data_IF_992280373848
#
_entry.id   IF_992280373848
#
_cell.length_a   1.000
_cell.length_b   1.000
_cell.length_c   1.000
_cell.angle_alpha   90.00
_cell.angle_beta   90.00
_cell.angle_gamma   90.00
#
_symmetry.space_group_name_H-M   'P 1'
#
loop_
_entity.id
_entity.type
_entity.pdbx_description
1 polymer ?
#
# COMPACT_ATOMS: atom_id res chain seq x y z
N UNK A 1 -37.39 48.96 25.55
CA UNK A 1 -37.62 47.91 24.68
C UNK A 1 -36.14 46.93 24.77
N UNK A 2 -36.75 45.76 25.91
CA UNK A 2 -35.51 44.98 25.54
C UNK A 2 -35.29 44.07 24.78
N UNK A 3 -33.97 43.25 24.86
CA UNK A 3 -34.48 41.78 24.04
C UNK A 3 -33.05 41.36 24.23
N UNK A 4 -31.96 40.89 25.09
CA UNK A 4 -31.11 40.36 25.41
C UNK A 4 -31.22 39.12 24.24
N UNK A 5 -30.09 38.53 23.72
CA UNK A 5 -29.64 37.47 23.29
C UNK A 5 -28.17 36.75 23.25
N UNK A 6 -28.00 36.06 24.33
CA UNK A 6 -26.94 35.07 24.75
C UNK A 6 -26.73 34.31 23.29
N UNK A 7 -25.86 34.58 22.95
CA UNK A 7 -25.49 33.65 22.17
C UNK A 7 -24.63 32.29 23.34
N UNK A 8 -25.33 30.83 23.14
CA UNK A 8 -24.86 29.77 23.70
C UNK A 8 -24.23 28.91 22.95
N UNK A 9 -23.27 28.75 23.73
CA UNK A 9 -22.21 28.04 23.29
C UNK A 9 -22.59 26.81 22.56
N UNK A 10 -22.49 26.77 20.93
CA UNK A 10 -22.32 25.62 20.53
C UNK A 10 -21.15 24.73 20.16
N UNK A 11 -21.47 23.85 21.51
CA UNK A 11 -20.24 22.51 21.13
C UNK A 11 -20.51 21.64 19.78
N UNK A 12 -20.34 22.77 18.55
CA UNK A 12 -20.24 21.88 17.57
C UNK A 12 -19.14 20.73 17.68
N UNK A 13 -19.20 19.66 18.35
CA UNK A 13 -18.77 18.58 18.32
C UNK A 13 -18.62 17.49 17.33
N UNK A 14 -18.66 18.62 16.43
CA UNK A 14 -18.28 17.39 14.69
C UNK A 14 -16.64 17.48 15.03
N UNK A 15 -15.70 17.10 15.63
CA UNK A 15 -14.33 16.83 15.05
C UNK A 15 -14.70 16.21 13.73
N UNK A 16 -14.67 16.95 12.44
CA UNK A 16 -14.74 16.38 11.24
C UNK A 16 -13.82 15.16 10.90
N UNK A 17 -13.58 14.19 10.86
CA UNK A 17 -12.47 13.54 10.72
C UNK A 17 -11.27 14.28 10.18
N UNK A 18 -10.37 14.27 10.78
CA UNK A 18 -9.09 15.37 10.16
C UNK A 18 -8.59 14.13 8.44
N UNK A 19 -8.85 14.44 7.62
CA UNK A 19 -8.80 14.51 6.61
C UNK A 19 -8.38 15.33 6.38
N UNK A 20 -7.06 15.43 6.91
CA UNK A 20 -5.75 16.24 6.76
C UNK A 20 -6.28 16.27 5.04
N UNK A 21 -6.11 17.13 4.40
CA UNK A 21 -6.64 17.48 2.87
C UNK A 21 -5.18 16.85 2.42
N UNK A 22 -4.98 15.31 2.08
CA UNK A 22 -4.09 14.68 1.55
C UNK A 22 -4.39 15.26 0.11
N UNK A 23 -3.77 16.34 -0.14
CA UNK A 23 -3.05 17.07 -1.10
C UNK A 23 -2.14 16.33 -1.78
N UNK A 24 -2.31 15.23 -1.60
CA UNK A 24 -1.22 13.69 -1.72
C UNK A 24 -1.38 14.32 -3.09
N UNK A 25 -0.58 15.22 -3.89
CA UNK A 25 -0.15 14.98 -5.39
C UNK A 25 -0.40 13.57 -5.76
N UNK A 26 -0.13 13.00 -7.37
CA UNK A 26 0.65 11.37 -7.61
C UNK A 26 1.73 11.64 -7.29
N UNK A 27 2.49 12.00 -6.81
CA UNK A 27 3.84 12.01 -6.28
C UNK A 27 4.35 11.34 -4.94
N UNK A 28 2.90 11.38 -3.99
CA UNK A 28 3.34 10.12 -2.86
C UNK A 28 3.87 8.38 -3.09
N UNK A 29 3.45 8.10 -3.77
CA UNK A 29 3.86 6.80 -4.56
C UNK A 29 5.50 7.05 -4.89
N UNK A 30 5.84 8.37 -5.60
CA UNK A 30 7.27 8.38 -6.26
C UNK A 30 8.50 8.77 -4.56
N UNK A 31 7.59 9.45 -3.64
CA UNK A 31 8.36 10.06 -2.74
C UNK A 31 8.45 8.56 -1.49
N UNK A 32 7.50 7.74 -1.63
CA UNK A 32 7.24 6.33 -0.59
C UNK A 32 8.43 5.75 -1.24
N UNK A 33 9.07 5.72 -2.57
CA UNK A 33 9.49 5.05 -3.40
C UNK A 33 10.96 5.81 -3.51
N UNK A 34 11.04 6.64 -3.23
CA UNK A 34 12.94 7.19 -3.55
C UNK A 34 12.66 7.15 -4.90
N UNK A 35 13.56 8.25 -5.49
CA UNK A 35 14.41 8.12 -6.79
C UNK A 35 15.22 6.73 -6.85
N UNK A 36 15.44 5.72 -7.62
CA UNK A 36 16.73 4.69 -7.66
C UNK A 36 17.68 5.51 -7.20
N UNK A 37 18.44 4.92 -6.36
CA UNK A 37 19.90 5.71 -5.94
C UNK A 37 20.48 5.65 -7.49
N UNK A 38 20.95 6.68 -7.71
CA UNK A 38 22.11 6.36 -8.86
C UNK A 38 23.41 5.82 -8.81
N UNK A 39 23.63 5.61 -7.45
CA UNK A 39 25.13 5.56 -6.54
C UNK A 39 25.64 4.05 -6.27
N UNK A 40 24.30 3.40 -6.39
CA UNK A 40 24.48 1.92 -6.19
C UNK A 40 24.60 1.12 -7.33
N UNK A 41 26.05 0.90 -7.64
CA UNK A 41 26.36 0.16 -9.05
C UNK A 41 25.64 -1.00 -9.59
N UNK A 42 25.37 -1.72 -8.67
CA UNK A 42 24.35 -2.67 -9.37
C UNK A 42 23.52 -3.89 -8.37
N UNK A 43 22.56 -2.87 -7.99
CA UNK A 43 21.30 -3.58 -7.36
C UNK A 43 20.10 -3.48 -8.53
N UNK A 44 19.36 -4.77 -8.33
CA UNK A 44 17.88 -4.52 -9.55
C UNK A 44 17.46 -3.45 -9.03
N UNK A 45 16.90 -2.95 -9.65
CA UNK A 45 15.49 -1.69 -9.58
C UNK A 45 14.45 -1.83 -9.47
N UNK A 46 14.61 -2.87 -8.20
CA UNK A 46 13.28 -3.50 -8.22
C UNK A 46 11.78 -2.30 -8.05
N UNK A 47 10.99 -2.73 -8.68
CA UNK A 47 9.37 -1.45 -8.44
C UNK A 47 9.25 -1.72 -7.33
N UNK A 48 8.63 -0.43 -6.38
CA UNK A 48 8.33 -0.48 -4.91
C UNK A 48 7.09 -2.12 -4.86
N UNK A 49 6.36 -1.66 -5.65
CA UNK A 49 5.33 -3.12 -6.04
C UNK A 49 5.81 -3.58 -7.44
N UNK A 50 5.70 -4.70 -7.26
CA UNK A 50 5.68 -5.35 -8.73
C UNK A 50 4.73 -5.72 -9.37
N UNK A 51 5.06 -6.17 -10.40
CA UNK A 51 3.31 -7.06 -11.80
C UNK A 51 2.79 -8.21 -10.66
N UNK A 52 1.48 -8.28 -11.00
CA UNK A 52 0.98 -9.22 -10.18
C UNK A 52 1.68 -10.61 -10.12
N UNK A 53 1.60 -11.56 -10.18
CA UNK A 53 2.35 -12.64 -10.18
C UNK A 53 1.61 -14.00 -9.49
N UNK A 54 1.46 -15.06 -10.02
CA UNK A 54 1.07 -16.44 -9.53
C UNK A 54 1.96 -16.85 -8.12
N UNK A 55 1.08 -17.20 -6.78
CA UNK A 55 1.70 -17.55 -6.03
C UNK A 55 2.79 -18.53 -6.05
N UNK A 56 2.41 -19.54 -7.46
CA UNK A 56 3.58 -20.86 -7.52
C UNK A 56 4.46 -19.81 -7.80
N UNK A 57 5.22 -18.68 -8.40
CA UNK A 57 6.43 -18.25 -8.33
C UNK A 57 7.17 -18.31 -6.72
N UNK A 58 6.59 -18.09 -5.79
CA UNK A 58 7.19 -17.63 -4.71
C UNK A 58 7.45 -18.95 -4.46
N UNK A 59 6.38 -20.37 -4.72
CA UNK A 59 6.78 -21.87 -4.43
C UNK A 59 8.17 -22.41 -4.87
N UNK A 60 8.78 -21.60 -6.36
CA UNK A 60 9.57 -22.59 -6.86
C UNK A 60 11.21 -21.66 -6.46
N UNK A 61 11.15 -20.54 -5.67
CA UNK A 61 12.44 -20.07 -4.43
C UNK A 61 12.43 -20.82 -3.43
N UNK A 62 11.27 -21.62 -2.63
CA UNK A 62 11.23 -22.38 -1.28
C UNK A 62 11.68 -23.85 -1.91
N UNK A 63 11.91 -24.26 -3.19
CA UNK A 63 11.48 -25.55 -3.26
C UNK A 63 12.74 -26.67 -2.99
N UNK A 64 13.82 -25.63 -2.25
CA UNK A 64 14.49 -26.60 -2.19
C UNK A 64 15.33 -26.40 -0.73
N UNK A 65 13.92 -24.98 0.69
CA UNK A 65 14.59 -24.44 1.88
C UNK A 65 14.04 -24.63 2.72
N UNK A 66 12.52 -24.67 2.60
CA UNK A 66 11.83 -24.76 3.87
C UNK A 66 10.47 -25.08 3.62
N UNK A 67 9.83 -27.04 4.10
CA UNK A 67 8.51 -27.40 3.74
C UNK A 67 7.64 -26.90 4.20
N UNK A 68 7.71 -25.78 5.37
CA UNK A 68 7.11 -24.90 6.13
C UNK A 68 6.60 -23.98 5.03
N UNK A 69 7.35 -23.26 4.43
CA UNK A 69 6.92 -21.67 3.68
C UNK A 69 6.53 -22.57 2.09
N UNK A 70 6.34 -23.97 1.76
CA UNK A 70 5.31 -24.68 1.03
C UNK A 70 4.51 -24.84 1.08
N UNK A 71 3.81 -25.50 2.59
CA UNK A 71 2.86 -25.55 2.95
C UNK A 71 1.64 -24.11 3.64
N UNK A 72 2.80 -22.98 3.74
CA UNK A 72 2.05 -21.66 3.61
C UNK A 72 1.44 -20.94 2.70
N UNK A 73 2.40 -21.62 1.66
CA UNK A 73 2.25 -20.66 0.46
C UNK A 73 1.09 -21.41 -0.42
N UNK A 74 0.88 -22.88 -0.20
CA UNK A 74 -0.26 -23.79 -0.63
C UNK A 74 -1.55 -22.74 -0.27
N UNK A 75 -1.57 -22.74 1.39
CA UNK A 75 -2.85 -22.61 2.18
C UNK A 75 -3.04 -21.38 1.88
N UNK A 76 -2.10 -20.32 1.52
CA UNK A 76 -2.62 -18.82 1.09
C UNK A 76 -3.00 -19.39 -0.46
N UNK A 77 -2.45 -19.56 -1.42
CA UNK A 77 -3.33 -20.08 -2.53
C UNK A 77 -4.67 -20.61 -2.67
N UNK A 78 -4.92 -20.60 -1.67
CA UNK A 78 -6.73 -21.47 -1.39
C UNK A 78 -7.57 -19.94 -1.46
N UNK A 79 -7.16 -18.78 -1.11
CA UNK A 79 -7.29 -17.57 -0.29
C UNK A 79 -7.32 -16.71 -1.45
N UNK A 80 -5.77 -16.60 -2.01
CA UNK A 80 -5.45 -15.71 -2.97
C UNK A 80 -4.88 -16.10 -4.17
N UNK A 81 -5.65 -15.36 -5.50
CA UNK A 81 -5.06 -15.93 -7.06
C UNK A 81 -3.51 -15.20 -7.32
N UNK A 82 -2.94 -14.30 -6.56
CA UNK A 82 -2.08 -13.94 -7.04
C UNK A 82 -1.67 -13.25 -5.62
N UNK A 83 0.26 -12.98 -5.57
CA UNK A 83 0.86 -11.74 -5.02
C UNK A 83 1.44 -10.29 -6.13
N UNK A 84 2.01 -9.61 -5.49
CA UNK A 84 2.79 -8.38 -5.82
C UNK A 84 3.71 -8.20 -5.24
N UNK A 85 5.27 -8.78 -5.35
CA UNK A 85 6.31 -8.77 -4.41
C UNK A 85 6.13 -6.71 -4.08
N UNK A 86 6.98 -6.29 -2.90
CA UNK A 86 7.18 -5.20 -2.21
C UNK A 86 8.90 -5.13 -2.68
N UNK A 87 9.54 -4.14 -2.89
CA UNK A 87 10.96 -4.07 -2.60
C UNK A 87 11.45 -4.18 -1.07
N UNK A 88 12.49 -4.90 -0.59
CA UNK A 88 12.92 -5.23 0.48
C UNK A 88 13.50 -4.17 1.63
N UNK A 89 13.16 -3.43 1.22
CA UNK A 89 13.90 -1.99 1.59
C UNK A 89 12.92 -1.85 3.51
N UNK A 90 12.16 -2.47 4.09
CA UNK A 90 11.33 -2.17 5.40
C UNK A 90 10.22 -1.48 5.03
N UNK A 91 10.41 -1.47 4.01
CA UNK A 91 8.61 -0.19 3.84
C UNK A 91 7.26 -1.01 3.38
N UNK A 92 7.47 -2.34 3.08
CA UNK A 92 6.57 -3.32 2.70
C UNK A 92 4.88 -2.84 3.17
N UNK A 93 5.15 -2.77 4.16
CA UNK A 93 3.73 -2.77 4.72
C UNK A 93 2.97 -1.24 4.92
N UNK A 94 3.68 -0.37 4.74
CA UNK A 94 3.56 1.19 3.94
C UNK A 94 2.86 1.10 2.35
N UNK A 95 3.94 0.28 1.96
CA UNK A 95 3.62 0.66 0.44
C UNK A 95 2.30 -0.42 0.26
N UNK A 96 1.97 -1.65 0.76
CA UNK A 96 1.03 -2.52 0.89
C UNK A 96 -0.62 -1.68 1.10
N UNK A 97 -0.04 -0.78 2.21
CA UNK A 97 -1.22 -0.11 2.62
C UNK A 97 -1.86 1.22 1.16
N UNK A 98 -0.76 1.81 0.70
CA UNK A 98 -1.37 3.15 -0.01
C UNK A 98 -1.22 2.52 -1.24
N UNK A 99 -0.68 1.18 -1.52
CA UNK A 99 -1.50 0.48 -3.22
C UNK A 99 -2.56 -0.05 -3.36
N UNK A 100 -3.16 -0.29 -2.07
CA UNK A 100 -5.02 -0.76 -1.87
C UNK A 100 -5.58 -0.21 -1.59
N UNK A 101 -5.51 1.51 -0.21
CA UNK A 101 -6.11 2.10 0.30
C UNK A 101 -6.38 3.59 -0.88
N UNK A 102 -5.65 3.55 -1.15
CA UNK A 102 -4.83 4.94 -2.10
C UNK A 102 -5.30 5.22 -4.06
N UNK A 103 -6.80 4.94 -3.90
CA UNK A 103 -7.13 5.13 -5.16
C UNK A 103 -7.07 6.29 -6.11
N UNK A 104 -5.62 6.15 -7.07
CA UNK A 104 -5.28 7.17 -8.52
C UNK A 104 -4.18 7.39 -8.34
N UNK A 105 -3.37 6.25 -7.10
CA UNK A 105 -1.90 6.67 -6.34
C UNK A 105 -1.05 5.57 -7.81
N UNK A 106 -1.79 4.03 -8.30
CA UNK A 106 -1.31 3.68 -9.00
C UNK A 106 -2.46 3.03 -10.23
N UNK A 107 -1.94 2.44 -11.38
CA UNK A 107 -2.55 2.31 -12.23
C UNK A 107 -3.54 1.27 -11.89
N UNK A 108 -4.79 1.18 -11.79
CA UNK A 108 -5.92 -0.04 -11.85
C UNK A 108 -5.96 -0.92 -12.68
N UNK A 109 -5.59 -2.01 -12.39
CA UNK A 109 -5.78 -3.34 -13.36
C UNK A 109 -7.24 -3.17 -13.45
N UNK A 110 -7.90 -3.39 -14.95
CA UNK A 110 -9.13 -3.91 -14.37
C UNK A 110 -9.36 -5.74 -14.39
N UNK A 111 -10.53 -5.77 -13.05
CA UNK A 111 -10.68 -7.13 -12.59
C UNK A 111 -11.34 -7.90 -13.81
N UNK A 112 -9.86 -8.74 -14.09
CA UNK A 112 -10.20 -9.27 -15.04
C UNK A 112 -10.95 -10.57 -14.19
N UNK A 113 -12.28 -10.56 -14.43
CA UNK A 113 -13.20 -11.40 -13.77
C UNK A 113 -12.80 -13.09 -14.67
#
# INVERSE_FOLDING_TARGET
MGAGLDPSPSFGGCSDPVLVELSMGGDYYRACCGEPDSDIPEGPKLPCVGDKEPLSSSAAEFQSGSPILQEKIKLLGEQYGALRRARGDGNCFYRSFIYVFLPGTHPRETRQS
#
